data_IF_166741380951
#
_entry.id   IF_166741380951
#
_cell.length_a   1.000
_cell.length_b   1.000
_cell.length_c   1.000
_cell.angle_alpha   90.00
_cell.angle_beta   90.00
_cell.angle_gamma   90.00
#
_symmetry.space_group_name_H-M   'P 1'
#
loop_
_entity.id
_entity.type
_entity.pdbx_description
1 polymer ?
#
# COMPACT_ATOMS: atom_id res chain seq x y z
N UNK A 1 -5.38 -16.20 12.47
CA UNK A 1 -4.87 -15.82 11.81
C UNK A 1 -4.64 -14.82 10.84
N UNK A 2 -3.06 -15.04 10.48
CA UNK A 2 -1.77 -13.74 10.53
C UNK A 2 -2.28 -13.09 9.17
N UNK A 3 -2.32 -11.98 9.29
CA UNK A 3 -3.11 -11.20 8.43
C UNK A 3 -1.44 -10.04 7.77
N UNK A 4 -0.94 -9.90 6.77
CA UNK A 4 0.31 -9.19 6.48
C UNK A 4 -1.07 -7.65 6.47
N UNK A 5 0.04 -6.42 6.51
CA UNK A 5 -0.11 -5.40 7.05
C UNK A 5 0.77 -3.97 5.77
N UNK A 6 0.53 -3.81 4.87
CA UNK A 6 1.18 -2.42 4.02
C UNK A 6 0.05 -1.58 3.53
N UNK A 7 0.82 -0.56 3.39
CA UNK A 7 0.41 0.67 3.12
C UNK A 7 1.05 2.00 2.41
N UNK A 8 0.56 2.23 0.88
CA UNK A 8 1.11 3.39 0.14
C UNK A 8 0.10 4.33 0.06
N UNK A 9 0.25 5.82 0.35
CA UNK A 9 -1.13 6.47 0.51
C UNK A 9 -0.29 7.92 -0.30
N UNK A 10 -0.96 8.27 -1.43
CA UNK A 10 -0.85 9.59 -2.03
C UNK A 10 -1.80 9.66 -3.01
N UNK A 11 -2.34 11.13 -2.85
CA UNK A 11 -3.18 11.27 -3.97
C UNK A 11 -2.61 12.63 -5.39
N UNK A 12 -2.54 11.86 -6.58
CA UNK A 12 -1.60 12.47 -7.32
C UNK A 12 -2.57 13.76 -8.05
N UNK A 13 -2.34 14.69 -8.50
CA UNK A 13 -1.83 16.35 -9.40
C UNK A 13 -1.10 16.03 -10.51
N UNK A 14 -1.59 15.15 -11.65
CA UNK A 14 -0.48 14.90 -12.57
C UNK A 14 -0.10 16.88 -13.45
N UNK A 15 -0.75 17.56 -13.09
CA UNK A 15 -0.85 19.35 -13.01
C UNK A 15 0.26 19.61 -12.26
N UNK A 16 0.51 19.47 -11.40
CA UNK A 16 1.50 20.16 -10.62
C UNK A 16 2.98 19.84 -10.91
N UNK A 17 3.32 21.15 -10.45
CA UNK A 17 5.38 21.10 -11.15
C UNK A 17 5.93 20.41 -9.97
N UNK A 18 5.60 20.20 -9.02
CA UNK A 18 6.11 19.71 -7.71
C UNK A 18 6.41 18.40 -8.14
N UNK A 19 7.25 17.17 -8.19
CA UNK A 19 7.25 15.66 -7.94
C UNK A 19 8.34 15.08 -6.92
N UNK A 20 7.74 13.95 -7.08
CA UNK A 20 8.11 13.15 -6.15
C UNK A 20 9.35 12.45 -6.34
N UNK A 21 10.33 12.89 -6.53
CA UNK A 21 11.37 12.40 -7.75
C UNK A 21 12.79 12.36 -6.65
N UNK A 22 12.81 12.02 -5.42
CA UNK A 22 14.14 11.45 -4.93
C UNK A 22 13.33 11.02 -3.29
N UNK A 23 14.06 10.13 -3.19
CA UNK A 23 13.59 9.12 -1.52
C UNK A 23 13.19 10.44 -0.50
N UNK A 24 14.33 11.56 -0.12
CA UNK A 24 13.77 12.41 0.35
C UNK A 24 12.37 12.98 0.37
N UNK A 25 11.48 13.16 -0.62
CA UNK A 25 10.53 13.14 -0.19
C UNK A 25 9.57 12.01 -0.18
N UNK A 26 10.18 10.93 0.25
CA UNK A 26 9.53 9.84 1.10
C UNK A 26 9.56 9.70 2.39
N UNK A 27 8.10 9.80 3.50
CA UNK A 27 8.52 8.89 4.38
C UNK A 27 8.10 7.57 4.47
N UNK A 28 8.93 6.95 5.21
CA UNK A 28 8.72 5.45 5.36
C UNK A 28 8.46 5.27 6.58
N UNK A 29 7.54 3.93 7.24
CA UNK A 29 7.28 3.46 8.37
C UNK A 29 7.37 1.98 8.12
N UNK A 30 8.31 1.42 9.02
CA UNK A 30 8.83 -0.10 8.94
C UNK A 30 8.40 -0.73 10.39
N UNK A 31 7.58 -1.71 9.76
CA UNK A 31 7.30 -2.83 10.93
C UNK A 31 6.56 -2.39 12.35
N UNK A 32 6.70 -2.38 13.17
CA UNK A 32 5.63 -2.32 14.37
C UNK A 32 5.42 -0.76 14.11
N UNK A 33 6.42 0.51 13.77
CA UNK A 33 5.70 1.65 13.52
C UNK A 33 4.37 1.87 12.48
N UNK A 34 4.26 1.08 11.98
CA UNK A 34 3.04 0.91 10.90
C UNK A 34 1.94 0.93 11.72
N UNK A 35 1.54 0.28 12.37
CA UNK A 35 0.71 -0.07 13.45
C UNK A 35 0.68 0.66 14.22
N UNK A 36 2.01 1.11 15.35
CA UNK A 36 1.78 1.63 16.28
C UNK A 36 1.35 3.40 16.54
N UNK A 37 1.67 3.96 14.90
CA UNK A 37 1.95 5.60 14.72
C UNK A 37 -0.19 5.22 13.79
N UNK A 38 -0.60 4.40 13.70
CA UNK A 38 -1.66 4.52 12.90
C UNK A 38 -2.97 5.36 13.93
N UNK A 39 -3.25 6.72 13.65
CA UNK A 39 -4.45 7.21 13.99
C UNK A 39 -6.04 6.16 13.63
N UNK A 40 -6.45 7.01 15.05
CA UNK A 40 -7.74 5.77 15.04
C UNK A 40 -8.89 6.08 13.80
N UNK A 41 -8.73 7.44 13.68
CA UNK A 41 -9.54 7.69 12.58
C UNK A 41 -8.73 7.52 10.73
N UNK A 42 -8.26 7.16 10.79
CA UNK A 42 -7.78 6.60 9.32
C UNK A 42 -8.18 4.91 8.67
N UNK A 43 -7.98 5.10 7.78
CA UNK A 43 -7.96 3.55 7.01
C UNK A 43 -7.63 2.69 8.00
N UNK A 44 -6.35 2.78 8.04
CA UNK A 44 -5.49 1.59 8.81
C UNK A 44 -5.90 1.62 10.20
N UNK A 45 -6.33 2.92 10.82
CA UNK A 45 -6.66 2.73 12.42
C UNK A 45 -8.17 2.06 12.41
N UNK A 46 -9.04 2.34 11.51
CA UNK A 46 -10.21 1.58 11.76
C UNK A 46 -10.12 0.42 11.50
N UNK A 47 -9.10 -0.35 10.35
CA UNK A 47 -8.93 -1.65 10.22
C UNK A 47 -8.23 -2.45 11.61
N UNK A 48 -7.20 -1.64 12.23
CA UNK A 48 -6.68 -2.34 13.79
C UNK A 48 -7.82 -2.42 14.22
N UNK A 49 -8.72 -1.49 14.68
CA UNK A 49 -9.75 -1.64 15.20
C UNK A 49 -10.62 -2.83 15.22
N UNK A 50 -11.25 -3.02 13.84
CA UNK A 50 -11.72 -4.25 13.84
C UNK A 50 -11.27 -5.64 13.21
N UNK A 51 -9.98 -5.32 13.30
CA UNK A 51 -9.04 -6.70 13.42
C UNK A 51 -8.65 -6.87 14.81
N UNK A 52 -9.02 -6.05 15.78
CA UNK A 52 -8.52 -6.38 17.34
C UNK A 52 -9.22 -7.38 17.74
N UNK A 53 -8.62 -8.52 17.79
CA UNK A 53 -9.58 -10.15 18.36
C UNK A 53 -8.11 -11.20 18.50
N UNK A 54 -8.44 -12.08 19.56
CA UNK A 54 -7.76 -13.05 20.29
C UNK A 54 -7.22 -13.64 18.82
N UNK A 55 -7.89 -14.26 17.66
CA UNK A 55 -7.89 -15.00 16.67
C UNK A 55 -7.00 -14.53 15.39
N UNK A 56 -6.72 -12.74 15.60
CA UNK A 56 -5.85 -12.54 14.48
C UNK A 56 -4.53 -11.57 15.29
N UNK A 57 -3.83 -12.23 13.86
CA UNK A 57 -2.23 -11.45 14.47
C UNK A 57 -1.94 -10.66 13.19
N UNK A 58 -1.71 -9.17 13.78
CA UNK A 58 -1.21 -8.43 12.26
C UNK A 58 0.22 -8.26 12.51
N UNK A 59 0.46 -8.78 11.22
CA UNK A 59 2.11 -8.47 10.87
C UNK A 59 2.88 -7.50 10.10
N UNK A 60 2.77 -6.09 10.77
CA UNK A 60 3.11 -5.36 9.76
C UNK A 60 4.89 -5.17 9.00
N UNK A 61 3.94 -5.32 7.74
CA UNK A 61 5.37 -4.57 6.52
C UNK A 61 5.92 -3.36 6.92
N UNK A 62 5.43 -2.39 5.15
CA UNK A 62 5.94 -1.33 5.41
C UNK A 62 4.82 0.04 5.09
N UNK A 63 4.98 1.10 5.28
CA UNK A 63 3.92 2.32 5.17
C UNK A 63 4.67 3.50 4.32
N UNK A 64 4.21 3.89 3.58
CA UNK A 64 5.02 4.50 2.56
C UNK A 64 4.30 6.12 2.28
N UNK A 65 4.74 7.27 2.62
CA UNK A 65 3.90 8.89 2.39
C UNK A 65 4.86 9.57 1.38
N UNK A 66 4.12 9.98 0.82
CA UNK A 66 4.79 11.27 -0.24
C UNK A 66 4.47 12.42 0.31
N UNK A 67 5.44 13.40 0.06
CA UNK A 67 5.36 15.04 0.74
C UNK A 67 4.64 15.61 -0.07
N UNK A 68 4.89 15.31 -1.47
CA UNK A 68 4.59 16.27 -2.55
C UNK A 68 3.03 15.67 -3.52
N UNK A 69 2.44 16.72 -3.48
CA UNK A 69 1.07 16.12 -4.49
C UNK A 69 1.49 15.61 -6.06
N UNK A 70 2.22 16.29 -6.15
CA UNK A 70 2.61 15.73 -7.82
C UNK A 70 3.05 14.22 -7.97
N UNK A 71 3.28 14.22 -9.78
CA UNK A 71 3.97 12.38 -9.73
C UNK A 71 5.41 12.27 -9.44
N UNK A 72 5.12 10.90 -8.99
CA UNK A 72 5.80 9.92 -8.16
C UNK A 72 7.16 9.96 -9.41
N UNK A 73 8.10 10.08 -9.28
CA UNK A 73 9.23 9.53 -10.23
C UNK A 73 9.45 8.14 -10.27
N UNK A 74 9.54 7.27 -11.34
CA UNK A 74 9.52 5.58 -11.61
C UNK A 74 10.43 5.15 -11.09
N UNK A 75 11.62 5.87 -10.23
CA UNK A 75 12.82 4.78 -9.57
C UNK A 75 12.13 5.05 -8.07
N UNK A 76 11.74 5.69 -7.53
CA UNK A 76 11.12 6.21 -6.04
C UNK A 76 10.01 5.49 -6.24
N UNK A 77 9.23 4.93 -7.23
CA UNK A 77 7.63 4.15 -6.83
C UNK A 77 8.56 2.75 -6.76
N UNK A 78 9.33 2.39 -7.72
CA UNK A 78 10.18 0.92 -7.58
C UNK A 78 10.98 0.47 -6.38
N UNK A 79 11.16 2.14 -5.58
CA UNK A 79 12.18 1.69 -4.22
C UNK A 79 11.08 1.35 -3.63
N UNK A 80 10.08 2.63 -3.27
CA UNK A 80 8.78 1.87 -2.21
C UNK A 80 7.91 1.03 -2.38
N UNK A 81 8.34 0.24 -3.57
CA UNK A 81 7.37 -0.93 -3.61
C UNK A 81 7.84 -2.08 -3.36
N UNK A 82 9.37 -1.92 -3.62
CA UNK A 82 10.33 -2.90 -3.44
C UNK A 82 10.41 -3.00 -1.81
N UNK A 83 10.67 -1.93 -1.06
CA UNK A 83 10.16 -1.95 0.51
C UNK A 83 9.20 -2.98 1.16
N UNK A 84 8.10 -2.56 0.45
CA UNK A 84 7.06 -3.47 1.00
C UNK A 84 6.82 -4.74 0.57
N UNK A 85 7.55 -5.19 -0.35
CA UNK A 85 7.26 -6.39 -1.31
C UNK A 85 8.48 -7.52 -0.48
N UNK A 86 9.57 -6.96 -0.11
CA UNK A 86 10.96 -7.51 0.32
C UNK A 86 10.47 -7.49 1.82
N UNK A 87 9.79 -6.90 2.49
CA UNK A 87 9.23 -6.58 3.67
C UNK A 87 8.59 -8.20 4.12
N UNK A 88 7.03 -7.70 2.75
CA UNK A 88 5.89 -9.01 2.98
C UNK A 88 6.76 -10.45 3.11
N UNK A 89 7.88 -10.69 2.01
CA UNK A 89 8.20 -11.73 1.26
C UNK A 89 8.98 -12.39 2.65
N UNK A 90 9.03 -11.57 3.91
CA UNK A 90 10.02 -11.94 5.30
C UNK A 90 9.25 -12.79 6.03
N UNK A 91 7.37 -12.38 5.87
CA UNK A 91 6.61 -12.64 6.80
C UNK A 91 6.09 -14.14 7.15
N UNK A 92 6.70 -15.08 6.57
CA UNK A 92 6.20 -16.53 5.96
C UNK A 92 4.66 -16.74 5.34
N UNK A 93 3.97 -17.85 5.92
CA UNK A 93 2.59 -18.03 5.46
C UNK A 93 1.46 -17.23 6.33
N UNK A 94 0.48 -16.43 5.38
CA UNK A 94 -0.31 -15.60 5.50
C UNK A 94 -1.44 -16.07 5.35
N UNK A 95 -2.90 -16.01 6.12
CA UNK A 95 -3.82 -16.08 5.87
C UNK A 95 -4.78 -14.72 4.73
N UNK A 96 -3.82 -13.77 4.52
CA UNK A 96 -4.45 -12.37 3.87
C UNK A 96 -3.66 -11.49 4.02
N UNK A 97 -3.68 -10.64 3.17
CA UNK A 97 -3.10 -9.11 3.31
C UNK A 97 -3.94 -8.08 3.09
N UNK A 98 -3.90 -7.06 4.45
CA UNK A 98 -4.40 -6.19 4.03
C UNK A 98 -3.78 -4.74 3.49
N UNK A 99 -4.06 -3.99 2.68
CA UNK A 99 -3.20 -2.74 1.96
C UNK A 99 -4.04 -1.59 2.42
N UNK A 100 -3.72 -0.59 2.84
CA UNK A 100 -4.37 0.51 3.22
C UNK A 100 -3.54 1.44 2.07
N UNK A 101 -4.59 1.90 0.44
CA UNK A 101 -4.30 2.51 -0.03
C UNK A 101 -5.10 3.68 0.14
N UNK A 102 -4.50 5.17 -1.13
CA UNK A 102 -5.57 5.94 -1.28
C UNK A 102 -6.28 6.23 -2.33
N UNK A 103 -5.49 5.07 -3.81
CA UNK A 103 -6.55 4.66 -4.46
C UNK A 103 -6.35 5.56 -5.82
N UNK A 104 -5.35 6.92 -5.75
CA UNK A 104 -5.03 7.80 -6.58
C UNK A 104 -3.85 8.04 -6.96
N UNK A 105 -3.12 7.07 -6.74
CA UNK A 105 -1.78 7.37 -6.82
C UNK A 105 -1.55 7.42 -8.16
N UNK A 106 -0.60 8.42 -9.14
CA UNK A 106 0.21 8.10 -10.67
C UNK A 106 1.81 8.14 -10.27
N UNK A 107 2.16 7.17 -10.46
CA UNK A 107 3.70 7.30 -10.96
C UNK A 107 4.25 7.14 -12.13
N UNK A 108 5.49 8.06 -12.71
CA UNK A 108 5.62 8.06 -13.76
C UNK A 108 5.83 6.67 -14.65
N UNK A 109 5.45 6.75 -16.33
CA UNK A 109 5.28 5.68 -16.81
C UNK A 109 6.30 4.59 -16.75
N UNK A 110 5.96 3.41 -16.53
CA UNK A 110 4.40 2.42 -16.94
C UNK A 110 3.48 2.68 -16.06
N UNK A 111 3.51 3.49 -14.76
CA UNK A 111 3.10 3.08 -13.44
C UNK A 111 1.57 4.06 -13.62
N UNK A 112 1.10 4.53 -13.93
CA UNK A 112 -0.14 5.09 -14.38
C UNK A 112 -1.64 4.44 -13.43
N UNK A 113 -1.13 3.23 -12.93
CA UNK A 113 -2.19 2.25 -12.12
C UNK A 113 -1.33 1.82 -10.88
N UNK A 114 -0.33 2.72 -10.01
CA UNK A 114 0.84 2.68 -9.24
C UNK A 114 0.40 1.92 -8.13
N UNK A 115 -1.20 1.84 -7.28
CA UNK A 115 -2.30 0.81 -6.59
C UNK A 115 -2.17 -0.51 -7.53
N UNK A 116 -2.55 -0.68 -8.48
CA UNK A 116 -2.49 -1.92 -8.89
C UNK A 116 -1.09 -2.77 -8.93
N UNK A 117 -0.03 -1.84 -10.11
CA UNK A 117 1.44 -2.43 -9.67
C UNK A 117 1.79 -3.12 -8.35
N UNK A 118 1.71 -2.47 -7.25
CA UNK A 118 1.87 -3.12 -5.90
C UNK A 118 1.14 -4.29 -5.90
N UNK A 119 -0.26 -4.60 -6.40
CA UNK A 119 -1.26 -5.36 -6.12
C UNK A 119 -0.28 -6.15 -6.61
N UNK A 120 0.04 -6.81 -8.44
CA UNK A 120 0.72 -7.17 -8.91
C UNK A 120 1.85 -7.79 -8.34
N UNK A 121 2.66 -6.86 -7.68
CA UNK A 121 3.63 -7.66 -7.47
C UNK A 121 3.56 -8.58 -5.65
N UNK A 122 2.29 -8.13 -5.40
CA UNK A 122 2.21 -9.05 -4.10
C UNK A 122 1.47 -10.40 -4.72
N UNK A 123 0.35 -10.60 -5.74
CA UNK A 123 0.09 -11.34 -6.59
C UNK A 123 0.93 -12.17 -6.95
N UNK A 124 1.89 -11.67 -7.75
CA UNK A 124 3.85 -12.75 -7.70
C UNK A 124 3.91 -13.03 -6.65
N UNK A 125 4.44 -12.99 -5.38
CA UNK A 125 4.90 -13.27 -4.68
C UNK A 125 3.90 -14.26 -3.47
N UNK A 126 2.31 -13.65 -3.37
CA UNK A 126 1.68 -14.52 -2.79
C UNK A 126 0.50 -15.66 -3.27
N UNK A 127 0.42 -15.66 -5.10
CA UNK A 127 -0.48 -16.19 -5.51
C UNK A 127 -1.86 -15.41 -5.52
N UNK A 128 -2.73 -16.45 -6.32
CA UNK A 128 -4.10 -15.38 -6.69
C UNK A 128 -4.96 -16.27 -5.51
N UNK A 129 -4.83 -17.08 -4.65
CA UNK A 129 -5.79 -17.95 -3.52
C UNK A 129 -5.46 -16.82 -2.59
N UNK A 130 -4.55 -16.62 -2.41
CA UNK A 130 -4.37 -15.20 -1.02
C UNK A 130 -5.11 -14.25 -0.76
N UNK A 131 -6.57 -14.12 -0.45
CA UNK A 131 -7.23 -12.88 0.23
C UNK A 131 -6.76 -12.04 0.58
N UNK A 132 -6.72 -10.63 -0.62
CA UNK A 132 -5.83 -9.62 0.10
C UNK A 132 -7.53 -8.59 -0.24
N UNK A 133 -7.04 -7.58 0.67
CA UNK A 133 -7.98 -6.54 0.87
C UNK A 133 -7.64 -5.23 0.99
N UNK A 134 -7.93 -4.27 0.47
CA UNK A 134 -7.54 -2.85 0.50
C UNK A 134 -8.75 -1.69 0.51
N UNK A 135 -8.18 -1.00 1.41
CA UNK A 135 -9.22 0.52 1.83
C UNK A 135 -8.79 1.41 0.66
N UNK A 136 -9.88 2.71 0.26
CA UNK A 136 -9.51 3.52 -1.00
C UNK A 136 -10.47 4.51 0.08
N UNK A 137 -9.96 5.80 -0.53
CA UNK A 137 -10.78 6.71 -0.41
C UNK A 137 -12.02 6.85 -1.45
N UNK A 138 -12.89 8.21 -1.46
CA UNK A 138 -14.26 8.07 -2.36
C UNK A 138 -13.65 8.81 -3.68
N UNK A 139 -12.15 9.58 -3.72
CA UNK A 139 -11.39 9.86 -5.31
C UNK A 139 -10.85 8.64 -5.74
N UNK A 140 -10.64 7.73 -5.53
CA UNK A 140 -10.01 6.39 -5.90
C UNK A 140 -10.61 6.00 -7.74
N UNK A 141 -9.38 6.32 -8.46
CA UNK A 141 -9.29 5.97 -9.49
C UNK A 141 -8.92 4.68 -10.33
N UNK A 142 -9.31 3.66 -9.80
CA UNK A 142 -8.90 2.40 -9.54
C UNK A 142 -9.25 1.66 -11.10
N UNK A 143 -8.15 0.73 -11.96
CA UNK A 143 -7.66 0.33 -13.23
C UNK A 143 -8.94 -0.98 -12.72
N UNK A 144 -9.56 -2.02 -13.87
CA UNK A 144 -10.41 -2.89 -13.61
C UNK A 144 -10.01 -3.80 -13.32
N UNK A 145 -8.46 -4.08 -13.31
CA UNK A 145 -7.74 -5.61 -13.14
C UNK A 145 -7.42 -4.94 -11.84
N UNK A 146 -6.70 -3.78 -11.55
CA UNK A 146 -6.74 -3.75 -9.57
C UNK A 146 -7.86 -4.34 -8.68
N UNK A 147 -8.95 -3.68 -9.48
CA UNK A 147 -10.54 -4.09 -8.81
C UNK A 147 -11.07 -5.96 -8.58
N UNK A 148 -10.64 -6.37 -9.72
CA UNK A 148 -10.47 -7.82 -9.86
C UNK A 148 -9.85 -8.91 -9.04
N UNK A 149 -8.56 -7.92 -8.73
CA UNK A 149 -7.26 -9.08 -8.04
C UNK A 149 -7.14 -7.89 -6.43
N UNK A 150 -7.88 -7.20 -6.08
CA UNK A 150 -7.57 -6.45 -4.72
C UNK A 150 -8.19 -6.77 -3.79
N UNK A 151 -9.77 -6.97 -4.26
CA UNK A 151 -10.67 -7.53 -3.07
C UNK A 151 -11.14 -9.00 -3.65
N UNK A 152 -11.93 -9.76 -3.05
CA UNK A 152 -12.43 -10.76 -3.41
C UNK A 152 -13.88 -11.07 -4.00
#
# INVERSE_FOLDING_TARGET
>A
MRIGVAGMWHETNTFAIERNDTMDSVHLQQGAELLSSAHAKTFLGGFIEGADREDIELLAAVGVRFSKGGIIGGEVFETCRGEIIDALATMGDLDGLFFALHGAMVAESPYNDAEGELVRAARQLFGDDLPMVATYDFHAIMSRWENEHVVP
#
